data_IF_510075434712
#
_entry.id   IF_510075434712
#
_cell.length_a   1.000
_cell.length_b   1.000
_cell.length_c   1.000
_cell.angle_alpha   90.00
_cell.angle_beta   90.00
_cell.angle_gamma   90.00
#
_symmetry.space_group_name_H-M   'P 1'
#
loop_
_entity.id
_entity.type
_entity.pdbx_description
1 polymer ?
#
# COMPACT_ATOMS: atom_id res chain seq x y z
N UNK A 1 -3.32 -0.35 6.26
CA UNK A 1 -4.02 0.62 6.36
C UNK A 1 -3.33 1.43 4.72
N UNK A 2 -2.95 2.31 4.06
CA UNK A 2 -2.92 3.23 3.07
C UNK A 2 -2.22 4.47 3.29
N UNK A 3 -0.85 5.06 2.90
CA UNK A 3 -0.30 5.99 3.45
C UNK A 3 0.09 7.20 2.29
N UNK A 4 -0.53 8.61 2.52
CA UNK A 4 -0.53 9.60 1.39
C UNK A 4 0.77 9.63 1.33
N UNK A 5 1.35 9.82 0.43
CA UNK A 5 3.16 10.12 -0.34
C UNK A 5 3.50 11.08 -1.58
N UNK A 6 3.74 12.28 -1.31
CA UNK A 6 4.33 12.88 -2.51
C UNK A 6 5.54 12.39 -3.39
N UNK A 7 5.30 11.94 -4.53
CA UNK A 7 6.72 11.49 -5.08
C UNK A 7 6.78 12.04 -6.59
N UNK A 8 7.12 12.68 -7.06
CA UNK A 8 7.67 13.25 -8.52
C UNK A 8 7.04 14.24 -9.03
N UNK A 9 6.38 15.00 -7.98
CA UNK A 9 5.39 16.23 -7.68
C UNK A 9 3.92 15.92 -8.09
N UNK A 10 3.51 14.35 -7.74
CA UNK A 10 2.24 13.85 -7.47
C UNK A 10 2.18 13.12 -6.50
N UNK A 11 0.31 13.23 -5.87
CA UNK A 11 0.36 12.07 -4.58
C UNK A 11 0.05 10.69 -5.29
N UNK A 12 0.43 9.80 -4.21
CA UNK A 12 0.89 8.40 -4.39
C UNK A 12 -0.29 7.80 -3.18
N UNK A 13 -0.23 6.92 -3.07
CA UNK A 13 -0.96 6.15 -2.54
C UNK A 13 -0.14 4.52 -1.87
N UNK A 14 0.24 4.42 -0.73
CA UNK A 14 1.64 3.90 -0.49
C UNK A 14 0.47 2.36 0.60
N UNK A 15 0.35 1.17 0.13
CA UNK A 15 -0.12 0.34 1.30
C UNK A 15 1.41 0.08 2.23
N UNK A 16 0.85 0.02 3.37
CA UNK A 16 1.96 -0.14 4.53
C UNK A 16 2.09 -1.36 4.72
N UNK A 17 1.70 -2.57 4.29
CA UNK A 17 1.61 -4.27 4.34
C UNK A 17 2.85 -4.49 3.54
N UNK A 18 2.41 -4.18 2.16
CA UNK A 18 3.48 -5.19 1.36
C UNK A 18 4.21 -3.77 0.65
N UNK A 19 3.79 -2.59 0.91
CA UNK A 19 4.94 -1.42 0.21
C UNK A 19 4.32 -0.74 -0.80
N UNK A 20 3.28 -1.47 -2.16
CA UNK A 20 3.27 -0.99 -3.03
C UNK A 20 2.45 0.21 -3.04
N UNK A 21 2.93 0.93 -4.61
CA UNK A 21 2.28 2.69 -4.65
C UNK A 21 1.23 2.51 -5.73
N UNK A 22 0.07 3.00 -5.24
CA UNK A 22 -1.19 3.28 -5.98
C UNK A 22 -1.22 5.01 -6.81
N UNK A 23 -1.50 5.35 -7.63
CA UNK A 23 -1.65 6.54 -8.28
C UNK A 23 -2.98 6.97 -7.87
N UNK A 24 -4.25 6.38 -7.61
CA UNK A 24 -5.88 6.09 -7.00
C UNK A 24 -5.93 5.38 -5.90
N UNK A 25 -6.42 6.09 -5.09
CA UNK A 25 -6.73 6.43 -3.81
C UNK A 25 -7.80 4.34 -3.78
N UNK A 26 -9.26 4.72 -4.72
CA UNK A 26 -9.48 4.03 -4.62
C UNK A 26 -8.77 2.15 -5.11
N UNK A 27 -8.14 2.58 -6.39
CA UNK A 27 -7.19 0.98 -6.47
C UNK A 27 -6.32 0.82 -5.37
N UNK A 28 -6.03 1.56 -3.91
CA UNK A 28 -5.33 1.70 -3.17
C UNK A 28 -6.07 0.88 -1.72
N UNK A 29 -7.25 1.15 -1.72
CA UNK A 29 -8.33 1.07 -0.72
C UNK A 29 -8.76 -0.41 -1.26
N UNK A 30 -8.97 -0.84 -2.75
CA UNK A 30 -9.51 -2.07 -2.81
C UNK A 30 -8.33 -2.89 -3.14
N UNK A 31 -6.94 -2.66 -3.12
CA UNK A 31 -5.72 -3.65 -2.60
C UNK A 31 -5.97 -3.83 -1.02
N UNK A 32 -5.67 -3.14 -0.37
CA UNK A 32 -5.87 -3.19 1.28
C UNK A 32 -6.71 -4.01 1.46
N UNK A 33 -8.08 -4.19 0.91
CA UNK A 33 -8.80 -5.13 1.48
C UNK A 33 -8.74 -6.43 1.07
N UNK A 34 -8.07 -6.60 -0.42
CA UNK A 34 -7.53 -7.90 -0.67
C UNK A 34 -5.98 -8.08 -0.84
N UNK A 35 -5.33 -7.03 0.67
CA UNK A 35 -4.08 -7.41 0.46
C UNK A 35 -3.49 -8.96 1.24
N UNK A 36 -3.12 -9.68 0.69
CA UNK A 36 -2.61 -10.80 1.20
C UNK A 36 -0.84 -10.77 1.68
N UNK A 37 -0.75 -9.40 2.09
CA UNK A 37 0.89 -9.73 3.02
C UNK A 37 0.37 -10.40 4.33
N UNK A 38 0.98 -11.32 4.03
CA UNK A 38 1.39 -12.21 5.01
C UNK A 38 2.77 -11.63 5.72
N UNK A 39 2.59 -10.67 6.96
CA UNK A 39 3.80 -10.34 7.57
C UNK A 39 4.72 -11.28 7.57
N UNK A 40 5.60 -11.15 7.06
CA UNK A 40 6.95 -12.57 7.07
C UNK A 40 7.06 -12.85 8.47
N UNK A 41 6.01 -14.04 8.58
CA UNK A 41 7.00 -14.85 9.77
C UNK A 41 8.31 -15.44 9.90
N UNK A 42 8.80 -14.39 9.92
CA UNK A 42 10.83 -14.81 9.90
C UNK A 42 11.24 -14.80 11.38
N UNK A 43 9.98 -14.98 12.07
CA UNK A 43 10.17 -15.87 13.50
C UNK A 43 9.24 -16.82 13.29
N UNK A 44 9.75 -18.03 12.64
CA UNK A 44 9.71 -19.69 12.88
C UNK A 44 10.61 -19.80 14.63
#
# INVERSE_FOLDING_TARGET
MVEETERDDMLWYRCEECGLMFDDQGDAEQHEQNCDAEDPSYLQ
#
